data_IF_030500505355
#
_entry.id   IF_030500505355
#
_cell.length_a   1.000
_cell.length_b   1.000
_cell.length_c   1.000
_cell.angle_alpha   90.00
_cell.angle_beta   90.00
_cell.angle_gamma   90.00
#
_symmetry.space_group_name_H-M   'P 1'
#
loop_
_entity.id
_entity.type
_entity.pdbx_description
1 polymer ?
#
# COMPACT_ATOMS: atom_id res chain seq x y z
N UNK A 1 3.37 13.33 12.40
CA UNK A 1 3.00 12.77 13.92
C UNK A 1 2.18 13.82 14.17
N UNK A 2 0.88 13.88 14.36
CA UNK A 2 0.34 15.42 14.28
C UNK A 2 -0.60 14.70 15.93
N UNK A 3 -0.79 15.05 17.08
CA UNK A 3 -1.09 14.65 17.93
C UNK A 3 -2.95 15.64 18.11
N UNK A 4 -3.37 14.37 18.25
CA UNK A 4 -5.21 15.25 18.85
C UNK A 4 -5.41 14.17 19.69
N UNK A 5 -6.89 14.87 20.63
CA UNK A 5 -7.36 14.20 21.79
C UNK A 5 -7.55 12.26 21.79
N UNK A 6 -7.42 11.98 23.03
CA UNK A 6 -7.56 10.54 22.98
C UNK A 6 -8.83 10.26 22.82
N UNK A 7 -9.80 10.52 22.13
CA UNK A 7 -11.18 9.37 21.88
C UNK A 7 -11.07 9.07 20.37
N UNK A 8 -10.58 9.51 19.62
CA UNK A 8 -10.60 8.61 18.21
C UNK A 8 -9.46 8.78 17.77
N UNK A 9 -8.25 7.93 18.29
CA UNK A 9 -6.95 8.12 17.07
C UNK A 9 -7.27 6.96 16.17
N UNK A 10 -6.72 7.83 14.73
CA UNK A 10 -6.95 7.52 13.31
C UNK A 10 -5.20 7.37 13.23
N UNK A 11 -4.49 5.76 13.55
CA UNK A 11 -3.41 5.60 12.86
C UNK A 11 -3.09 5.83 11.15
N UNK A 12 -2.47 5.67 10.65
CA UNK A 12 -2.36 5.32 9.64
C UNK A 12 -0.88 4.60 9.15
N UNK A 13 -0.80 3.42 8.14
CA UNK A 13 0.42 2.83 7.99
C UNK A 13 0.50 2.90 6.14
N UNK A 14 1.88 3.06 5.98
CA UNK A 14 2.00 3.14 4.81
C UNK A 14 2.65 1.87 4.04
N UNK A 15 2.58 1.03 3.01
CA UNK A 15 3.33 -0.33 2.08
C UNK A 15 3.76 0.55 1.02
N UNK A 16 5.07 -0.19 1.06
CA UNK A 16 5.53 -0.20 -0.05
C UNK A 16 5.86 -1.13 -0.87
N UNK A 17 5.96 -1.38 -2.19
CA UNK A 17 6.20 -2.14 -3.20
C UNK A 17 7.56 -3.08 -2.38
N UNK A 18 7.31 -4.42 -2.28
CA UNK A 18 8.63 -5.29 -2.10
C UNK A 18 9.30 -6.35 -3.39
N UNK A 19 10.36 -7.00 -3.07
CA UNK A 19 10.82 -7.68 -4.65
C UNK A 19 9.99 -8.64 -4.92
N UNK A 20 9.38 -9.44 -3.91
CA UNK A 20 7.77 -10.44 -4.29
C UNK A 20 6.91 -9.90 -5.15
N UNK A 21 6.21 -8.64 -4.75
CA UNK A 21 4.87 -7.50 -4.79
C UNK A 21 5.50 -7.44 -6.76
N UNK A 22 6.59 -7.10 -7.48
CA UNK A 22 7.15 -6.76 -8.84
C UNK A 22 6.87 -7.93 -9.80
N UNK A 23 6.41 -9.09 -9.07
CA UNK A 23 5.97 -10.18 -10.10
C UNK A 23 4.91 -10.14 -10.87
N UNK A 24 3.85 -9.17 -9.95
CA UNK A 24 2.62 -8.78 -10.30
C UNK A 24 2.38 -6.99 -10.81
N UNK A 25 2.88 -6.58 -9.67
CA UNK A 25 2.66 -4.95 -9.95
C UNK A 25 4.16 -4.15 -10.91
N UNK A 26 5.00 -5.29 -11.07
CA UNK A 26 5.72 -4.59 -12.00
C UNK A 26 6.01 -4.04 -13.02
N UNK A 27 6.94 -3.52 -14.07
CA UNK A 27 7.40 -3.13 -14.91
C UNK A 27 7.06 -4.54 -16.11
N UNK A 28 6.91 -4.24 -17.30
CA UNK A 28 6.52 -3.04 -17.94
C UNK A 28 5.32 -2.65 -17.51
N UNK A 29 4.75 -1.54 -17.59
CA UNK A 29 3.32 -1.06 -17.33
C UNK A 29 2.37 -1.66 -18.30
N UNK A 30 0.76 -2.22 -18.08
CA UNK A 30 0.13 -2.87 -19.57
C UNK A 30 0.02 -4.26 -19.79
N UNK A 31 1.85 -4.76 -19.30
CA UNK A 31 1.71 -6.13 -19.58
C UNK A 31 1.00 -6.95 -18.70
N UNK A 32 0.54 -8.16 -19.35
CA UNK A 32 -0.05 -9.19 -18.09
C UNK A 32 0.79 -10.44 -17.35
N UNK A 33 0.32 -10.00 -16.00
CA UNK A 33 1.23 -10.59 -15.25
C UNK A 33 0.39 -12.26 -15.03
N UNK A 34 1.28 -13.24 -14.03
CA UNK A 34 0.26 -14.45 -13.70
C UNK A 34 -1.06 -14.80 -13.42
N UNK A 35 -1.28 -13.81 -13.05
CA UNK A 35 -3.17 -13.98 -13.03
C UNK A 35 -4.13 -13.95 -14.07
N UNK A 36 -3.13 -13.28 -14.75
CA UNK A 36 -4.11 -12.59 -16.34
C UNK A 36 -4.17 -10.98 -15.82
N UNK A 37 -3.74 -10.51 -15.04
CA UNK A 37 -4.41 -9.05 -14.39
C UNK A 37 -3.24 -8.01 -15.62
N UNK A 38 -3.33 -6.64 -15.75
CA UNK A 38 -2.61 -5.87 -16.26
C UNK A 38 -1.90 -4.99 -15.40
N UNK A 39 -0.40 -5.28 -15.26
CA UNK A 39 0.47 -4.94 -14.35
C UNK A 39 0.31 -3.25 -14.71
N UNK A 40 0.59 -2.85 -12.87
CA UNK A 40 1.06 -1.13 -12.87
C UNK A 40 2.12 -0.43 -13.74
N UNK A 41 3.10 -1.09 -13.45
CA UNK A 41 3.93 -0.64 -13.73
C UNK A 41 5.49 -0.30 -12.70
N UNK A 42 4.83 -0.84 -11.17
CA UNK A 42 5.73 -0.45 -9.65
C UNK A 42 7.08 -0.50 -10.27
N UNK A 43 7.66 -0.13 -8.70
CA UNK A 43 9.41 -0.31 -8.57
C UNK A 43 9.10 -0.68 -6.79
N UNK A 44 10.33 -1.37 -7.07
CA UNK A 44 10.81 -1.56 -5.67
C UNK A 44 11.12 -0.28 -4.82
N UNK A 45 10.54 -0.32 -3.33
CA UNK A 45 10.03 0.77 -2.22
C UNK A 45 9.26 1.97 -2.65
N UNK A 46 8.62 1.62 -3.63
CA UNK A 46 7.70 2.47 -4.52
C UNK A 46 6.17 2.22 -3.23
N UNK A 47 5.55 3.81 -3.29
CA UNK A 47 4.59 3.48 -2.34
C UNK A 47 3.41 2.81 -3.00
N UNK A 48 2.91 1.49 -2.75
CA UNK A 48 2.24 0.45 -3.09
C UNK A 48 0.66 1.25 -2.74
N UNK A 49 0.36 1.57 -1.22
CA UNK A 49 -0.87 1.63 -0.52
C UNK A 49 -0.46 2.11 0.54
N UNK A 50 -1.94 2.37 1.53
CA UNK A 50 -2.11 3.57 2.18
C UNK A 50 -3.26 3.04 3.41
N UNK A 51 -2.90 2.47 4.48
CA UNK A 51 -3.93 1.69 5.44
C UNK A 51 -4.05 2.83 7.11
N UNK A 52 -5.79 3.16 6.66
CA UNK A 52 -5.82 3.54 8.51
C UNK A 52 -6.85 2.81 8.93
N UNK A 53 -6.78 3.25 10.37
CA UNK A 53 -7.38 2.23 11.59
C UNK A 53 -7.46 3.35 12.08
N UNK A 54 -8.95 3.74 12.91
CA UNK A 54 -9.45 4.01 13.92
C UNK A 54 -9.93 2.90 15.26
N UNK A 55 -8.92 3.72 16.28
CA UNK A 55 -9.60 2.72 17.26
C UNK A 55 -10.80 3.46 18.10
N UNK A 56 -11.58 3.28 18.34
CA UNK A 56 -12.72 3.56 19.53
C UNK A 56 -12.79 2.60 20.83
N UNK A 57 -11.88 3.67 21.85
CA UNK A 57 -12.50 2.95 23.63
C UNK A 57 -13.30 3.44 23.84
N UNK A 58 -14.17 2.70 25.02
CA UNK A 58 -15.11 3.18 25.83
C UNK A 58 -14.76 4.39 26.85
#
# INVERSE_FOLDING_TARGET
MMEHPLTNRTDYETDRLKPASLSCHGNPKGSIDITGGKREGGKLGQLAGAMSFVIYTE
#
